data_IF_449822661549
#
_entry.id   IF_449822661549
#
_cell.length_a   1.000
_cell.length_b   1.000
_cell.length_c   1.000
_cell.angle_alpha   90.00
_cell.angle_beta   90.00
_cell.angle_gamma   90.00
#
_symmetry.space_group_name_H-M   'P 1'
#
loop_
_entity.id
_entity.type
_entity.pdbx_description
1 polymer ?
#
# COMPACT_ATOMS: atom_id res chain seq x y z
N UNK A 1 -12.48 -29.59 10.89
CA UNK A 1 -10.91 -30.19 10.65
C UNK A 1 -10.89 -29.39 9.72
N UNK A 2 -9.36 -28.98 9.33
CA UNK A 2 -8.86 -28.49 8.37
C UNK A 2 -8.30 -29.50 7.46
N UNK A 3 -8.62 -29.14 6.52
CA UNK A 3 -8.51 -29.28 5.23
C UNK A 3 -7.10 -30.06 4.89
N UNK A 4 -5.78 -29.15 4.71
CA UNK A 4 -4.54 -29.58 4.71
C UNK A 4 -4.53 -30.84 6.27
N UNK A 5 -4.11 -31.89 5.56
CA UNK A 5 -3.12 -33.14 6.20
C UNK A 5 -2.26 -33.40 7.05
N UNK A 6 -1.31 -32.48 5.66
CA UNK A 6 0.17 -32.48 5.84
C UNK A 6 0.19 -31.81 7.43
N UNK A 7 1.37 -31.92 8.06
CA UNK A 7 1.90 -30.88 9.29
C UNK A 7 2.72 -29.78 8.87
N UNK A 8 3.75 -30.34 7.71
CA UNK A 8 4.86 -29.31 7.48
C UNK A 8 3.77 -28.13 6.67
N UNK A 9 2.95 -28.66 5.51
CA UNK A 9 2.01 -27.78 5.15
C UNK A 9 1.28 -26.89 5.31
N UNK A 10 0.77 -27.29 6.84
CA UNK A 10 -0.23 -26.77 7.26
C UNK A 10 0.85 -25.59 8.39
N UNK A 11 1.62 -26.13 8.95
CA UNK A 11 2.47 -24.65 9.10
C UNK A 11 3.31 -23.76 8.12
N UNK A 12 3.18 -24.26 7.26
CA UNK A 12 3.50 -23.04 5.81
C UNK A 12 2.70 -22.20 5.52
N UNK A 13 1.04 -22.94 5.27
CA UNK A 13 0.41 -21.78 5.33
C UNK A 13 -0.25 -20.86 6.56
N UNK A 14 0.05 -21.86 7.71
CA UNK A 14 -0.44 -20.76 8.70
C UNK A 14 0.88 -19.46 8.82
N UNK A 15 2.17 -19.79 8.94
CA UNK A 15 3.06 -18.60 8.39
C UNK A 15 3.16 -17.29 7.12
N UNK A 16 2.48 -18.11 6.22
CA UNK A 16 1.50 -17.29 4.98
C UNK A 16 0.87 -16.16 5.75
N UNK A 17 -0.11 -16.97 6.67
CA UNK A 17 -1.85 -16.39 6.47
C UNK A 17 -1.43 -15.09 8.09
N UNK A 18 -0.83 -15.65 9.00
CA UNK A 18 -0.90 -15.22 10.23
C UNK A 18 -0.31 -13.63 9.59
N UNK A 19 -0.68 -12.24 9.61
CA UNK A 19 0.02 -11.29 9.17
C UNK A 19 0.23 -10.52 10.37
N UNK A 20 1.56 -9.34 10.59
CA UNK A 20 1.95 -8.92 11.37
C UNK A 20 2.24 -7.48 10.73
N UNK A 21 2.03 -6.56 12.07
CA UNK A 21 2.53 -5.17 11.30
C UNK A 21 4.03 -5.03 11.70
N UNK A 22 4.79 -4.73 10.90
CA UNK A 22 6.12 -4.61 10.93
C UNK A 22 6.48 -3.09 10.51
N UNK A 23 5.53 -2.23 11.27
CA UNK A 23 6.03 -0.58 10.92
C UNK A 23 6.70 -0.30 12.32
N UNK A 24 8.19 -0.32 12.29
CA UNK A 24 8.90 0.22 13.67
C UNK A 24 9.22 1.46 14.43
N UNK A 25 8.38 2.47 13.27
CA UNK A 25 8.89 3.79 13.61
C UNK A 25 7.57 4.27 14.98
N UNK A 26 6.44 4.13 14.52
CA UNK A 26 4.90 4.05 15.23
C UNK A 26 3.84 3.44 14.55
N UNK A 27 3.37 2.12 15.87
CA UNK A 27 2.48 1.30 15.16
C UNK A 27 0.90 2.43 14.91
N UNK A 28 0.98 3.68 15.30
CA UNK A 28 -0.67 4.81 15.45
C UNK A 28 0.01 5.49 15.10
N UNK A 29 1.06 5.77 14.01
CA UNK A 29 1.03 6.74 12.73
C UNK A 29 -0.30 6.73 11.67
N UNK A 30 -0.39 5.36 11.40
CA UNK A 30 -1.77 5.02 10.51
C UNK A 30 -3.34 5.52 10.78
N UNK A 31 -3.23 5.97 12.09
CA UNK A 31 -4.78 6.90 12.63
C UNK A 31 -4.53 7.97 11.67
N UNK A 32 -2.87 8.99 12.18
CA UNK A 32 -2.95 10.34 11.38
C UNK A 32 -3.10 10.16 9.93
N UNK A 33 -2.06 9.59 9.69
CA UNK A 33 -1.13 9.73 8.18
C UNK A 33 -2.51 9.13 7.20
N UNK A 34 -2.98 8.29 7.28
CA UNK A 34 -4.25 7.99 6.42
C UNK A 34 -5.12 9.30 5.88
N UNK A 35 -5.80 9.32 7.06
CA UNK A 35 -6.70 10.65 7.15
C UNK A 35 -6.35 12.10 6.16
N UNK A 36 -5.11 11.94 6.57
CA UNK A 36 -4.26 12.82 6.29
C UNK A 36 -4.01 13.00 5.15
N UNK A 37 -3.75 11.82 4.20
CA UNK A 37 -3.34 11.41 2.64
C UNK A 37 -4.32 11.64 2.10
N UNK A 38 -5.66 10.84 2.55
CA UNK A 38 -6.99 11.16 2.06
C UNK A 38 -7.36 12.84 1.86
N UNK A 39 -7.05 13.45 3.16
CA UNK A 39 -7.42 14.80 2.63
C UNK A 39 -6.43 15.42 1.75
N UNK A 40 -5.26 15.36 1.78
CA UNK A 40 -4.45 15.95 0.60
C UNK A 40 -5.14 15.21 -0.48
N UNK A 41 -4.90 14.10 -1.02
CA UNK A 41 -5.20 13.68 -1.82
C UNK A 41 -6.69 14.82 -2.54
N UNK A 42 -7.76 14.61 -1.93
CA UNK A 42 -8.75 14.98 -2.22
C UNK A 42 -8.67 16.89 -2.42
N UNK A 43 -7.92 17.80 -1.55
CA UNK A 43 -7.60 19.03 -1.99
C UNK A 43 -6.97 18.97 -3.08
N UNK A 44 -5.92 18.17 -3.21
CA UNK A 44 -4.83 18.59 -4.93
C UNK A 44 -5.77 17.96 -5.92
N UNK A 45 -6.98 16.90 -5.49
CA UNK A 45 -7.86 16.96 -7.59
C UNK A 45 -8.63 18.01 -7.30
N UNK A 46 -9.41 18.78 -6.08
CA UNK A 46 -10.31 19.51 -6.33
C UNK A 46 -9.54 21.09 -7.22
N UNK A 47 -8.01 21.26 -6.52
CA UNK A 47 -7.54 22.18 -7.14
C UNK A 47 -6.97 22.34 -8.57
N UNK A 48 -6.71 20.58 -9.08
CA UNK A 48 -6.50 20.53 -10.66
C UNK A 48 -7.49 20.74 -11.33
N UNK A 49 -8.95 20.43 -10.85
CA UNK A 49 -9.93 20.38 -11.75
C UNK A 49 -10.62 21.31 -11.77
N UNK A 50 -10.59 22.67 -10.64
CA UNK A 50 -10.68 23.80 -10.75
C UNK A 50 -9.68 24.73 -11.50
N UNK A 51 -8.63 24.43 -11.63
CA UNK A 51 -8.13 25.11 -12.25
C UNK A 51 -8.38 24.79 -14.03
N UNK A 52 -8.48 23.66 -14.31
CA UNK A 52 -8.82 23.42 -15.40
C UNK A 52 -10.23 23.86 -16.16
N UNK A 53 -11.46 23.63 -15.39
CA UNK A 53 -12.36 24.43 -15.45
C UNK A 53 -12.76 25.94 -15.35
N UNK A 54 -11.65 26.48 -14.56
CA UNK A 54 -11.69 27.76 -14.34
C UNK A 54 -11.10 28.42 -15.56
N UNK A 55 -10.55 28.05 -16.88
CA UNK A 55 -10.15 28.52 -17.79
C UNK A 55 -11.30 28.46 -18.83
N UNK A 56 -12.37 27.64 -18.52
CA UNK A 56 -13.66 27.79 -19.10
C UNK A 56 -13.79 28.94 -18.84
N UNK A 57 -14.36 30.17 -19.53
CA UNK A 57 -14.64 31.47 -18.87
C UNK A 57 -15.74 32.12 -20.24
N UNK A 58 -17.09 32.54 -20.25
CA UNK A 58 -17.56 33.21 -20.73
C UNK A 58 -17.95 32.18 -22.34
N UNK A 59 -18.30 32.58 -23.74
CA UNK A 59 -18.25 31.57 -25.13
C UNK A 59 -17.36 30.68 -24.99
N UNK A 60 -17.35 29.46 -24.59
CA UNK A 60 -16.53 28.18 -25.08
C UNK A 60 -16.63 27.40 -26.28
N UNK A 61 -16.01 27.13 -26.98
CA UNK A 61 -16.32 26.38 -28.53
C UNK A 61 -15.95 25.09 -27.46
N UNK A 62 -17.11 24.26 -28.41
CA UNK A 62 -16.96 23.06 -27.99
C UNK A 62 -16.18 21.66 -27.76
N UNK A 63 -14.90 22.22 -29.00
CA UNK A 63 -14.16 21.46 -29.10
C UNK A 63 -12.94 21.70 -27.38
N UNK A 64 -13.08 22.91 -27.23
CA UNK A 64 -12.28 23.29 -26.15
C UNK A 64 -13.19 22.66 -25.00
N UNK A 65 -14.23 22.71 -24.57
CA UNK A 65 -15.14 22.07 -23.54
C UNK A 65 -14.65 20.57 -23.50
N UNK A 66 -14.79 19.74 -24.73
CA UNK A 66 -14.77 18.41 -24.73
C UNK A 66 -13.36 18.23 -24.23
N UNK A 67 -12.52 18.96 -24.62
CA UNK A 67 -11.04 18.55 -24.05
C UNK A 67 -10.66 18.45 -22.57
N UNK A 68 -11.63 19.67 -21.89
CA UNK A 68 -11.41 19.86 -20.65
C UNK A 68 -12.24 18.86 -19.83
N UNK A 69 -13.07 18.51 -20.41
CA UNK A 69 -14.27 17.44 -19.92
C UNK A 69 -13.02 16.16 -19.79
N UNK A 70 -12.47 15.39 -20.50
CA UNK A 70 -11.22 14.60 -21.10
C UNK A 70 -10.19 15.06 -19.92
N UNK A 71 -9.74 16.02 -19.77
CA UNK A 71 -8.59 16.15 -18.74
C UNK A 71 -8.98 16.22 -17.51
N UNK A 72 -10.34 16.57 -17.16
CA UNK A 72 -10.68 16.40 -15.64
C UNK A 72 -11.12 14.64 -15.30
N UNK A 73 -11.83 14.26 -16.43
CA UNK A 73 -12.16 12.60 -16.50
C UNK A 73 -10.53 11.75 -16.22
N UNK A 74 -9.75 12.17 -16.80
CA UNK A 74 -8.00 11.51 -16.76
C UNK A 74 -7.41 12.26 -15.24
N UNK A 75 -7.40 13.27 -14.70
CA UNK A 75 -7.31 13.58 -13.27
C UNK A 75 -7.87 13.11 -12.07
N UNK A 76 -8.93 12.92 -12.63
CA UNK A 76 -9.78 11.79 -11.65
C UNK A 76 -9.32 10.64 -11.51
N UNK A 77 -9.07 10.15 -12.73
CA UNK A 77 -9.16 8.34 -12.68
C UNK A 77 -7.56 8.17 -12.40
N UNK A 78 -6.75 9.14 -12.79
CA UNK A 78 -5.23 9.03 -11.81
C UNK A 78 -4.69 9.31 -10.69
N UNK A 79 -5.72 10.33 -10.06
CA UNK A 79 -6.18 10.27 -8.70
C UNK A 79 -6.41 8.98 -7.84
N UNK A 80 -7.43 8.76 -8.73
CA UNK A 80 -7.85 7.00 -7.78
C UNK A 80 -6.63 6.14 -8.01
N UNK A 81 -6.42 5.75 -9.04
CA UNK A 81 -5.59 4.77 -9.17
C UNK A 81 -4.16 4.66 -8.09
N UNK A 82 -3.46 6.15 -8.11
CA UNK A 82 -2.87 6.47 -7.07
C UNK A 82 -2.67 6.77 -5.86
N UNK A 83 -4.42 6.33 -5.25
CA UNK A 83 -4.96 6.62 -3.79
C UNK A 83 -4.34 5.82 -2.64
N UNK A 84 -4.48 5.97 -1.68
CA UNK A 84 -4.60 4.93 -0.46
C UNK A 84 -5.38 3.71 -0.82
N UNK A 85 -4.35 2.66 -0.45
CA UNK A 85 -5.04 1.28 -1.03
C UNK A 85 -4.91 0.41 0.10
N UNK A 86 -6.06 -0.51 0.82
CA UNK A 86 -5.88 -1.40 1.65
C UNK A 86 -4.15 -2.80 1.10
N UNK A 87 -3.67 -2.54 1.94
CA UNK A 87 -2.61 -3.92 1.66
C UNK A 87 -2.90 -4.47 2.68
N UNK A 88 -2.60 -5.93 2.25
CA UNK A 88 -2.53 -6.56 4.04
C UNK A 88 -0.68 -6.44 4.53
N UNK A 89 -0.82 -6.87 5.86
CA UNK A 89 0.07 -6.43 6.71
C UNK A 89 1.20 -7.83 6.06
N UNK A 90 2.65 -7.61 6.64
CA UNK A 90 3.84 -8.92 5.89
C UNK A 90 3.20 -10.31 6.74
N UNK A 91 3.43 -11.19 6.00
CA UNK A 91 3.28 -12.77 6.65
C UNK A 91 4.24 -13.01 7.67
N UNK A 92 3.72 -13.41 8.88
CA UNK A 92 4.55 -14.26 9.49
C UNK A 92 6.20 -14.60 9.41
N UNK A 93 5.78 -15.64 7.94
CA UNK A 93 7.64 -15.94 7.67
C UNK A 93 8.31 -14.87 7.18
N UNK A 94 8.09 -14.40 6.83
CA UNK A 94 9.00 -12.70 6.22
C UNK A 94 9.67 -12.16 7.84
N UNK A 95 8.74 -11.96 8.77
CA UNK A 95 9.12 -11.42 9.74
C UNK A 95 10.17 -12.19 10.87
N UNK A 96 9.68 -13.84 11.02
CA UNK A 96 10.66 -14.98 11.06
C UNK A 96 12.39 -14.83 10.41
N UNK A 97 12.08 -14.54 9.00
CA UNK A 97 13.33 -14.58 8.59
C UNK A 97 14.55 -13.79 8.89
N UNK A 98 13.81 -11.84 8.52
CA UNK A 98 14.20 -10.97 9.04
C UNK A 98 14.84 -11.02 10.69
N UNK A 99 13.75 -11.39 11.70
CA UNK A 99 14.27 -11.79 13.08
C UNK A 99 15.43 -13.07 13.02
N UNK A 100 15.49 -13.84 12.07
CA UNK A 100 16.99 -14.61 12.05
C UNK A 100 17.90 -13.95 11.30
N UNK A 101 18.06 -13.20 10.49
CA UNK A 101 19.30 -12.70 9.83
C UNK A 101 19.84 -11.66 10.51
N UNK A 102 18.72 -11.04 11.77
CA UNK A 102 19.45 -9.54 12.28
C UNK A 102 20.57 -10.38 13.84
N UNK A 103 19.58 -11.73 13.74
CA UNK A 103 20.43 -12.19 14.97
C UNK A 103 21.87 -12.94 14.77
N UNK A 104 21.76 -13.45 13.43
CA UNK A 104 23.64 -14.19 12.45
C UNK A 104 23.83 -12.92 12.55
N UNK A 105 23.87 -11.45 12.28
CA UNK A 105 24.27 -9.91 11.57
C UNK A 105 25.06 -9.96 13.35
N UNK A 106 24.44 -10.51 14.27
CA UNK A 106 24.88 -10.04 15.76
C UNK A 106 25.55 -11.02 16.33
N UNK A 107 25.73 -12.12 15.66
CA UNK A 107 26.39 -13.03 16.42
C UNK A 107 25.79 -13.96 17.53
N UNK A 108 24.44 -13.80 17.38
CA UNK A 108 23.71 -14.49 18.29
C UNK A 108 23.20 -15.52 18.11
N UNK A 109 23.43 -15.96 16.92
CA UNK A 109 23.04 -17.27 15.93
C UNK A 109 24.34 -17.75 15.48
N UNK A 110 24.90 -18.82 15.59
CA UNK A 110 25.54 -19.52 14.89
C UNK A 110 25.61 -19.44 13.29
N UNK A 111 26.57 -19.69 12.43
CA UNK A 111 26.64 -20.08 11.00
C UNK A 111 26.03 -21.22 10.98
N UNK A 112 24.83 -21.91 10.67
CA UNK A 112 24.32 -22.98 10.24
C UNK A 112 25.16 -23.56 9.17
N UNK A 113 26.02 -24.21 9.29
CA UNK A 113 26.36 -24.66 7.84
C UNK A 113 25.25 -25.82 7.39
N UNK A 114 24.76 -25.81 6.38
CA UNK A 114 23.68 -26.66 6.05
C UNK A 114 22.34 -26.93 6.66
N UNK A 115 20.95 -26.01 5.79
CA UNK A 115 20.00 -26.79 6.40
C UNK A 115 18.62 -25.99 5.32
N UNK A 116 18.69 -26.52 4.11
CA UNK A 116 17.51 -26.22 3.27
C UNK A 116 16.33 -26.53 4.33
N UNK A 117 15.20 -25.92 4.44
CA UNK A 117 13.84 -26.25 4.75
C UNK A 117 13.05 -24.83 4.66
#
# INVERSE_FOLDING_TARGET
MSSVKNPKQKKRLSLKHDRRNVFGENSKASRKNIARGKQRRQMNERRQIAQVLGKLTGQVDDDVASDAELQVKLTITHSKNRGFEKLPDKPLSEVIQRKMERRREKGILGVVKNGTV
#
